data_IF_442709660002
#
_entry.id   IF_442709660002
#
_cell.length_a   1.000
_cell.length_b   1.000
_cell.length_c   1.000
_cell.angle_alpha   90.00
_cell.angle_beta   90.00
_cell.angle_gamma   90.00
#
_symmetry.space_group_name_H-M   'P 1'
#
loop_
_entity.id
_entity.type
_entity.pdbx_description
1 polymer ?
#
# COMPACT_ATOMS: atom_id res chain seq x y z
N UNK A 1 -34.56 30.64 18.92
CA UNK A 1 -33.06 30.40 18.51
C UNK A 1 -33.22 29.17 19.86
N UNK A 2 -32.91 28.24 18.78
CA UNK A 2 -32.50 26.74 19.95
C UNK A 2 -31.04 26.59 20.24
N UNK A 3 -30.62 26.79 21.90
CA UNK A 3 -29.61 26.90 22.16
C UNK A 3 -28.46 25.13 21.52
N UNK A 4 -27.40 25.03 20.88
CA UNK A 4 -26.77 24.12 20.25
C UNK A 4 -26.91 22.89 21.08
N UNK A 5 -27.39 21.75 21.34
CA UNK A 5 -27.09 20.89 22.56
C UNK A 5 -25.81 20.20 21.81
N UNK A 6 -24.58 20.66 22.83
CA UNK A 6 -23.08 20.08 22.67
C UNK A 6 -23.18 18.78 23.62
N UNK A 7 -23.54 18.06 22.88
CA UNK A 7 -22.78 16.13 23.22
C UNK A 7 -21.54 16.21 23.31
N UNK A 8 -20.89 16.27 24.85
CA UNK A 8 -19.54 15.32 25.05
C UNK A 8 -19.62 14.14 24.78
N UNK A 9 -18.87 13.77 23.45
CA UNK A 9 -18.83 12.16 23.21
C UNK A 9 -17.26 12.42 24.33
N UNK A 10 -17.33 11.23 24.67
CA UNK A 10 -16.41 10.68 25.48
C UNK A 10 -15.04 10.18 24.57
N UNK A 11 -14.18 10.40 24.36
CA UNK A 11 -13.11 9.53 23.07
C UNK A 11 -13.45 7.89 22.93
N UNK A 12 -13.79 7.53 23.98
CA UNK A 12 -13.77 6.05 24.31
C UNK A 12 -15.19 5.36 23.36
N UNK A 13 -16.12 6.74 22.92
CA UNK A 13 -17.00 6.29 22.05
C UNK A 13 -16.92 6.61 20.46
N UNK A 14 -15.94 7.02 20.45
CA UNK A 14 -15.52 7.01 18.78
C UNK A 14 -14.83 5.87 18.37
N UNK A 15 -15.14 5.60 17.08
CA UNK A 15 -14.72 4.36 16.05
C UNK A 15 -13.38 4.14 16.21
N UNK A 16 -12.61 3.52 16.26
CA UNK A 16 -10.74 3.74 15.93
C UNK A 16 -11.14 3.69 14.17
N UNK A 17 -9.50 4.34 14.18
CA UNK A 17 -9.15 4.63 12.46
C UNK A 17 -9.04 3.21 11.98
N UNK A 18 -9.60 2.82 10.99
CA UNK A 18 -9.80 1.42 10.73
C UNK A 18 -8.62 0.73 9.74
N UNK A 19 -7.69 1.96 9.51
CA UNK A 19 -5.84 1.82 8.62
C UNK A 19 -4.96 1.90 9.77
N UNK A 20 -5.71 2.01 11.09
CA UNK A 20 -4.29 2.13 12.14
C UNK A 20 -3.11 3.43 11.86
N UNK A 21 -1.77 3.07 12.67
CA UNK A 21 -1.35 4.50 12.54
C UNK A 21 -0.09 4.17 10.87
N UNK A 22 -1.15 3.72 9.92
CA UNK A 22 -0.54 3.68 8.70
C UNK A 22 0.50 5.04 7.97
N UNK A 23 1.33 4.76 7.35
CA UNK A 23 2.36 5.28 6.95
C UNK A 23 2.78 5.47 5.20
N UNK A 24 2.64 5.92 4.67
CA UNK A 24 2.79 5.66 3.27
C UNK A 24 4.10 6.40 2.93
N UNK A 25 4.82 5.89 3.14
CA UNK A 25 6.19 6.63 2.78
C UNK A 25 6.66 7.28 1.28
N UNK A 26 5.97 6.41 0.31
CA UNK A 26 6.31 6.38 -0.86
C UNK A 26 5.11 6.92 -1.64
N UNK A 27 4.01 7.77 -1.18
CA UNK A 27 2.78 8.14 -1.95
C UNK A 27 2.97 9.00 -2.44
N UNK A 28 3.24 9.19 -3.74
CA UNK A 28 3.37 10.30 -4.51
C UNK A 28 1.86 10.29 -5.81
N UNK A 29 1.00 9.70 -5.87
CA UNK A 29 -0.10 8.96 -6.37
C UNK A 29 -1.74 8.62 -5.77
N UNK A 30 -2.18 9.29 -5.85
CA UNK A 30 -3.78 9.67 -5.65
C UNK A 30 -4.45 9.37 -6.51
N UNK A 31 -5.34 8.25 -6.16
CA UNK A 31 -6.60 8.01 -7.72
C UNK A 31 -7.57 8.90 -7.35
N UNK A 32 -7.78 9.91 -8.27
CA UNK A 32 -8.85 10.92 -8.63
C UNK A 32 -10.20 10.22 -9.27
N UNK A 33 -11.69 10.16 -8.48
CA UNK A 33 -12.27 9.86 -9.23
C UNK A 33 -13.45 11.06 -9.76
N UNK A 34 -13.25 11.66 -11.01
CA UNK A 34 -13.32 12.55 -11.24
C UNK A 34 -15.46 12.99 -11.05
N UNK A 35 -15.81 11.85 -12.23
CA UNK A 35 -17.18 11.42 -11.62
C UNK A 35 -17.56 11.24 -10.74
N UNK A 36 -17.31 10.79 -9.27
CA UNK A 36 -18.01 11.03 -7.91
C UNK A 36 -17.77 12.36 -7.53
N UNK A 37 -16.83 12.83 -7.94
CA UNK A 37 -16.43 13.95 -7.13
C UNK A 37 -17.49 15.32 -8.18
N UNK A 38 -17.50 15.64 -9.29
CA UNK A 38 -18.72 16.20 -10.58
C UNK A 38 -20.03 15.94 -10.01
N UNK A 39 -19.96 14.54 -9.42
CA UNK A 39 -21.48 14.41 -9.23
C UNK A 39 -21.61 14.46 -8.26
N UNK A 40 -21.08 15.22 -6.77
CA UNK A 40 -20.94 15.47 -5.40
C UNK A 40 -21.91 16.43 -5.15
N UNK A 41 -22.93 15.98 -4.23
CA UNK A 41 -23.38 17.04 -3.88
C UNK A 41 -22.58 18.68 -2.94
N UNK A 42 -21.31 18.09 -2.79
CA UNK A 42 -20.04 19.22 -2.84
C UNK A 42 -20.00 19.96 -3.71
N UNK A 43 -19.36 19.58 -4.78
CA UNK A 43 -19.27 19.79 -6.16
C UNK A 43 -20.36 20.68 -6.73
N UNK A 44 -21.83 20.17 -7.02
CA UNK A 44 -22.92 20.65 -6.91
C UNK A 44 -23.49 22.17 -6.13
N UNK A 45 -23.16 22.82 -5.59
CA UNK A 45 -23.64 22.95 -4.30
C UNK A 45 -22.58 24.15 -3.64
N UNK A 46 -21.79 23.72 -3.37
CA UNK A 46 -20.53 24.23 -2.56
C UNK A 46 -19.86 25.67 -3.31
N UNK A 47 -19.65 26.62 -2.90
CA UNK A 47 -18.56 27.89 -3.63
C UNK A 47 -17.32 27.18 -4.30
N UNK A 48 -16.93 28.13 -5.28
CA UNK A 48 -15.46 27.46 -5.81
C UNK A 48 -14.53 27.55 -4.87
N UNK A 49 -14.73 28.27 -3.72
CA UNK A 49 -14.37 28.55 -2.74
C UNK A 49 -13.82 27.18 -1.63
N UNK A 50 -15.26 27.16 -1.34
CA UNK A 50 -15.25 25.67 -0.26
C UNK A 50 -14.53 24.55 -1.45
N UNK A 51 -14.95 24.43 -2.26
CA UNK A 51 -14.48 23.48 -3.70
C UNK A 51 -12.96 23.24 -3.34
N UNK A 52 -12.25 24.10 -3.78
CA UNK A 52 -10.96 24.29 -3.59
C UNK A 52 -9.96 24.14 -2.12
N UNK A 53 -11.05 24.63 -0.95
CA UNK A 53 -10.44 23.87 0.11
C UNK A 53 -10.82 22.38 0.48
N UNK A 54 -11.97 22.19 -0.05
CA UNK A 54 -12.19 20.81 0.23
C UNK A 54 -11.54 19.61 -0.01
N UNK A 55 -11.10 19.43 -1.52
CA UNK A 55 -9.99 19.35 -2.46
C UNK A 55 -8.77 19.41 -1.76
N UNK A 56 -8.21 20.98 -1.06
CA UNK A 56 -6.80 20.78 -0.43
C UNK A 56 -6.66 19.62 0.90
N UNK A 57 -8.04 19.60 1.65
CA UNK A 57 -8.27 18.57 2.86
C UNK A 57 -8.08 17.47 2.53
N UNK A 58 -8.31 16.97 1.43
CA UNK A 58 -8.19 15.49 0.60
C UNK A 58 -7.03 15.09 0.60
N UNK A 59 -6.33 15.79 -0.24
CA UNK A 59 -4.77 16.28 -0.59
C UNK A 59 -3.82 15.62 0.45
N UNK A 60 -4.16 16.93 1.66
CA UNK A 60 -3.74 17.22 2.70
C UNK A 60 -3.60 15.65 3.61
N UNK A 61 -4.61 15.13 3.75
CA UNK A 61 -4.60 13.89 4.36
C UNK A 61 -3.97 13.07 4.01
N UNK A 62 -3.85 12.69 2.92
CA UNK A 62 -2.67 11.70 2.20
C UNK A 62 -1.01 11.83 2.44
N UNK A 63 -0.88 12.64 3.36
CA UNK A 63 0.37 13.31 3.63
C UNK A 63 0.26 13.22 5.39
N UNK A 64 -0.30 13.20 5.84
CA UNK A 64 -0.85 13.23 6.95
C UNK A 64 0.02 11.87 8.20
N UNK A 65 0.08 12.05 9.55
CA UNK A 65 0.16 10.82 10.43
C UNK A 65 -0.70 10.55 11.53
N UNK A 66 -1.61 9.50 11.50
CA UNK A 66 -1.96 8.69 9.86
C UNK A 66 -2.24 9.23 8.88
N UNK A 67 -1.72 8.30 7.82
CA UNK A 67 -2.07 8.68 6.66
C UNK A 67 -3.41 8.49 6.55
N UNK A 68 -4.28 9.52 5.54
CA UNK A 68 -5.77 9.68 5.44
C UNK A 68 -6.68 10.09 6.19
N UNK A 69 -5.80 11.06 7.95
CA UNK A 69 -6.42 11.50 8.28
C UNK A 69 -6.24 12.83 8.44
N UNK A 70 -7.07 13.52 9.15
CA UNK A 70 -6.49 15.49 9.56
C UNK A 70 -6.92 15.64 10.77
N UNK A 71 -5.81 16.64 11.44
CA UNK A 71 -6.29 17.47 12.92
C UNK A 71 -7.89 17.36 12.76
N UNK A 72 -8.12 17.34 14.20
CA UNK A 72 -9.58 17.85 14.56
C UNK A 72 -9.30 19.23 15.57
N UNK A 73 -8.63 20.29 14.79
CA UNK A 73 -7.94 21.38 15.19
C UNK A 73 -8.12 22.39 14.43
N UNK A 74 -8.42 23.66 14.24
CA UNK A 74 -8.95 24.73 13.43
C UNK A 74 -7.67 25.65 13.20
N UNK A 75 -6.78 25.42 14.25
CA UNK A 75 -5.35 26.53 14.06
C UNK A 75 -4.79 25.49 13.37
N UNK A 76 -4.50 24.18 13.44
CA UNK A 76 -4.04 23.46 12.45
C UNK A 76 -4.51 23.46 11.44
N UNK A 77 -5.84 22.99 10.96
CA UNK A 77 -6.12 23.41 9.86
C UNK A 77 -6.23 24.53 8.94
N UNK A 78 -6.59 25.60 9.74
CA UNK A 78 -6.17 26.82 8.95
C UNK A 78 -4.73 26.93 8.47
N UNK A 79 -3.68 26.85 9.06
CA UNK A 79 -2.17 26.76 8.88
C UNK A 79 -2.20 25.47 7.87
N UNK A 80 -2.47 24.05 8.00
CA UNK A 80 -1.97 23.80 6.64
C UNK A 80 -2.36 23.97 5.67
N UNK A 81 -3.66 24.75 5.74
CA UNK A 81 -4.94 24.89 4.23
C UNK A 81 -4.00 26.51 4.02
N UNK A 82 -3.22 27.06 4.86
CA UNK A 82 -2.65 28.23 4.53
C UNK A 82 -3.78 29.71 4.48
N UNK A 83 -4.48 29.26 5.26
CA UNK A 83 -6.27 30.52 5.72
C UNK A 83 -5.72 31.07 7.11
N UNK A 84 -6.32 32.18 6.43
CA UNK A 84 -6.35 32.93 7.81
C UNK A 84 -7.92 32.25 9.21
N UNK A 85 -7.21 32.62 10.23
CA UNK A 85 -8.55 31.27 11.09
C UNK A 85 -9.63 31.93 11.26
N UNK A 86 -10.33 33.43 10.89
CA UNK A 86 -11.35 33.57 10.60
C UNK A 86 -12.06 33.43 9.44
N UNK A 87 -11.47 33.53 8.48
CA UNK A 87 -11.64 32.87 6.86
C UNK A 87 -12.30 30.94 7.07
N UNK A 88 -10.87 30.16 7.73
CA UNK A 88 -11.47 28.98 7.80
C UNK A 88 -12.46 28.83 8.60
N UNK A 89 -12.95 29.34 9.78
CA UNK A 89 -13.93 29.45 10.06
C UNK A 89 -15.46 29.42 9.63
N UNK A 90 -15.57 30.48 9.03
CA UNK A 90 -16.39 30.94 8.04
C UNK A 90 -16.76 30.10 7.16
N UNK A 91 -15.91 29.50 6.51
CA UNK A 91 -15.91 28.49 5.73
C UNK A 91 -16.41 26.82 6.02
N UNK A 92 -15.72 26.45 7.58
CA UNK A 92 -15.99 24.95 8.27
C UNK A 92 -17.81 25.76 8.36
N UNK A 93 -18.16 27.00 8.67
CA UNK A 93 -19.92 26.92 9.54
C UNK A 93 -20.86 27.05 8.23
N UNK A 94 -20.35 27.08 6.85
CA UNK A 94 -21.34 27.15 5.70
C UNK A 94 -21.78 25.63 5.79
N UNK A 95 -23.21 25.90 5.06
CA UNK A 95 -24.13 24.27 4.83
C UNK A 95 -23.39 23.08 4.25
N UNK A 96 -23.04 23.88 2.85
CA UNK A 96 -21.85 23.29 2.00
C UNK A 96 -20.35 23.40 2.42
N UNK A 97 -19.96 23.03 3.92
CA UNK A 97 -18.59 23.32 4.34
C UNK A 97 -17.39 22.60 3.69
N UNK A 98 -16.36 23.00 3.88
CA UNK A 98 -14.96 21.99 3.52
C UNK A 98 -14.81 20.74 3.86
N UNK A 99 -15.37 20.55 5.38
CA UNK A 99 -15.51 19.43 6.60
C UNK A 99 -17.17 18.25 5.85
N UNK A 100 -17.37 18.76 5.30
CA UNK A 100 -18.90 17.88 5.09
C UNK A 100 -18.16 16.34 4.83
N UNK A 101 -18.66 15.77 5.29
CA UNK A 101 -18.86 14.07 5.46
C UNK A 101 -17.15 13.54 6.11
N UNK A 102 -16.36 14.49 6.81
CA UNK A 102 -15.83 14.10 7.96
C UNK A 102 -16.34 13.90 9.04
N UNK A 103 -15.34 12.93 9.94
CA UNK A 103 -15.92 12.33 11.11
C UNK A 103 -14.74 11.84 11.59
N UNK A 104 -15.01 11.71 13.17
CA UNK A 104 -14.20 11.64 13.91
C UNK A 104 -13.90 10.39 14.32
N UNK A 105 -12.33 9.87 14.51
CA UNK A 105 -11.79 8.76 14.76
C UNK A 105 -10.96 8.55 15.71
N UNK A 106 -10.73 7.48 16.73
CA UNK A 106 -9.74 7.67 17.42
C UNK A 106 -8.31 6.98 16.78
N UNK A 107 -6.99 7.25 16.70
CA UNK A 107 -5.85 6.93 16.12
C UNK A 107 -5.25 6.97 17.53
N UNK A 108 -5.17 5.91 18.26
CA UNK A 108 -4.29 5.84 19.48
C UNK A 108 -4.71 6.40 20.33
N UNK A 109 -3.76 7.37 21.13
CA UNK A 109 -4.16 8.40 22.12
C UNK A 109 -4.81 9.74 21.84
N UNK A 110 -4.88 9.93 20.16
CA UNK A 110 -5.63 11.19 19.59
C UNK A 110 -6.80 11.03 18.68
N UNK A 111 -7.53 12.13 18.60
CA UNK A 111 -8.46 12.43 17.96
C UNK A 111 -8.56 12.95 16.65
N UNK A 112 -9.02 11.88 15.44
CA UNK A 112 -8.69 13.14 14.01
C UNK A 112 -9.70 12.92 13.43
N UNK A 113 -9.44 13.72 12.20
CA UNK A 113 -10.91 13.46 11.13
C UNK A 113 -10.63 12.53 9.79
N UNK A 114 -11.39 11.34 9.73
CA UNK A 114 -11.33 11.04 8.84
C UNK A 114 -12.67 11.20 7.44
N UNK A 115 -12.45 10.60 6.55
CA UNK A 115 -13.32 10.75 5.09
C UNK A 115 -13.34 9.28 4.74
N UNK A 116 -14.62 8.57 4.67
CA UNK A 116 -14.84 7.27 4.01
C UNK A 116 -14.70 7.56 2.28
N UNK A 117 -14.40 8.29 1.64
CA UNK A 117 -13.42 8.18 0.38
C UNK A 117 -12.08 7.91 0.48
N UNK A 118 -10.89 8.84 1.47
CA UNK A 118 -10.36 8.94 1.34
C UNK A 118 -9.54 7.64 2.21
N UNK A 119 -10.39 6.93 2.79
CA UNK A 119 -10.40 5.56 3.86
C UNK A 119 -10.08 4.29 2.08
N UNK A 120 -11.34 4.82 1.47
CA UNK A 120 -11.62 3.86 0.38
C UNK A 120 -10.27 4.06 -0.81
N UNK A 121 -10.09 4.86 -1.06
CA UNK A 121 -8.86 5.33 -1.82
C UNK A 121 -7.09 4.41 -1.35
N UNK A 122 -6.95 4.70 0.18
CA UNK A 122 -6.59 4.28 0.33
C UNK A 122 -6.41 2.73 0.38
N UNK A 123 -7.47 1.91 0.91
CA UNK A 123 -7.18 0.92 0.78
C UNK A 123 -7.38 0.20 -0.28
N UNK A 124 -7.71 0.85 -1.23
CA UNK A 124 -7.50 0.60 -3.20
C UNK A 124 -6.04 0.76 -3.22
N UNK A 125 -5.23 1.41 -2.61
CA UNK A 125 -4.12 1.97 -2.99
C UNK A 125 -3.36 0.64 -2.12
N UNK A 126 -3.31 0.02 -0.84
CA UNK A 126 -2.80 -1.08 -0.35
C UNK A 126 -2.92 -1.99 -1.10
N UNK A 127 -4.26 -2.38 -1.19
CA UNK A 127 -4.56 -3.54 -2.14
C UNK A 127 -3.61 -3.52 -3.49
N UNK A 128 -3.81 -2.82 -4.28
CA UNK A 128 -2.64 -2.37 -5.42
C UNK A 128 -1.04 -2.95 -5.23
N UNK A 129 -0.41 -2.40 -4.15
CA UNK A 129 0.49 -2.50 -3.70
C UNK A 129 0.83 -3.82 -3.11
N UNK A 130 0.12 -4.50 -2.39
CA UNK A 130 0.27 -6.04 -2.04
C UNK A 130 0.45 -6.83 -3.31
N UNK A 131 -0.53 -6.60 -4.59
CA UNK A 131 -0.53 -6.79 -5.77
C UNK A 131 0.47 -7.08 -6.24
N UNK A 132 1.23 -5.70 -6.33
CA UNK A 132 2.33 -5.55 -7.25
C UNK A 132 3.73 -6.48 -6.70
N UNK A 133 3.50 -6.37 -5.07
CA UNK A 133 4.44 -6.95 -4.05
C UNK A 133 4.35 -8.44 -4.71
N UNK A 134 3.36 -8.84 -4.53
CA UNK A 134 3.32 -10.32 -4.61
C UNK A 134 3.53 -10.88 -6.28
N UNK A 135 3.28 -10.36 -7.11
CA UNK A 135 3.47 -10.29 -9.02
C UNK A 135 5.21 -9.83 -9.37
N UNK A 136 5.59 -9.29 -8.42
CA UNK A 136 7.26 -8.85 -8.31
C UNK A 136 8.28 -9.84 -7.75
N UNK A 137 7.39 -10.79 -6.74
CA UNK A 137 8.27 -11.88 -6.09
C UNK A 137 8.08 -13.00 -6.97
N UNK A 138 6.63 -13.56 -7.54
CA UNK A 138 6.72 -15.00 -8.50
C UNK A 138 7.51 -14.22 -9.80
N UNK A 139 7.55 -12.99 -10.57
CA UNK A 139 8.52 -13.01 -11.62
C UNK A 139 9.98 -12.95 -11.13
N UNK A 140 10.45 -12.98 -10.19
CA UNK A 140 11.49 -12.64 -9.46
C UNK A 140 12.10 -14.39 -9.68
N UNK A 141 10.97 -15.29 -8.88
CA UNK A 141 11.28 -16.41 -8.40
C UNK A 141 11.09 -17.10 -10.05
N UNK A 142 10.77 -16.94 -10.67
CA UNK A 142 10.17 -17.25 -12.94
C UNK A 142 11.82 -16.84 -13.41
N UNK A 143 12.27 -15.96 -13.09
CA UNK A 143 13.42 -15.51 -13.76
C UNK A 143 14.91 -16.03 -13.22
N UNK A 144 14.52 -16.52 -11.95
CA UNK A 144 15.52 -16.71 -11.25
C UNK A 144 15.92 -18.09 -11.23
N UNK A 145 14.82 -19.84 -11.46
CA UNK A 145 14.82 -20.06 -12.12
C UNK A 145 14.71 -20.84 -13.79
N UNK A 146 14.61 -19.36 -14.28
CA UNK A 146 14.68 -19.41 -15.90
C UNK A 146 16.38 -19.49 -16.05
N UNK A 147 16.97 -18.74 -15.21
CA UNK A 147 18.60 -17.90 -15.47
C UNK A 147 19.22 -19.64 -14.71
N UNK A 148 18.78 -20.48 -13.85
CA UNK A 148 18.98 -21.54 -13.19
C UNK A 148 19.18 -22.88 -14.80
N UNK A 149 17.73 -22.86 -15.25
CA UNK A 149 17.72 -23.52 -16.30
C UNK A 149 18.73 -23.48 -17.46
N UNK A 150 18.71 -21.99 -17.93
CA UNK A 150 20.03 -21.85 -18.73
C UNK A 150 21.86 -22.19 -18.16
N UNK A 151 21.92 -21.69 -16.84
CA UNK A 151 23.25 -21.98 -16.87
C UNK A 151 23.46 -23.74 -16.99
N UNK A 152 22.51 -24.86 -16.24
CA UNK A 152 22.45 -25.66 -16.02
C UNK A 152 22.45 -26.35 -17.76
N UNK A 153 21.74 -26.00 -18.68
CA UNK A 153 21.87 -26.52 -19.93
C UNK A 153 22.94 -26.08 -20.52
N UNK A 154 23.74 -24.93 -20.18
CA UNK A 154 25.35 -24.63 -20.46
C UNK A 154 25.97 -25.39 -20.07
N UNK A 155 26.03 -26.00 -18.46
CA UNK A 155 26.90 -27.20 -18.46
C UNK A 155 26.74 -28.60 -18.79
N UNK A 156 25.46 -28.40 -19.86
CA UNK A 156 25.69 -30.21 -20.44
C UNK A 156 24.26 -30.93 -19.67
N UNK A 157 23.52 -29.92 -18.90
CA UNK A 157 22.32 -31.09 -18.33
C UNK A 157 21.12 -31.55 -19.47
N UNK A 158 20.48 -32.33 -19.81
CA UNK A 158 19.65 -32.52 -20.72
C UNK A 158 18.55 -31.98 -20.34
N UNK A 159 17.92 -31.56 -21.56
CA UNK A 159 16.59 -30.87 -21.51
C UNK A 159 15.47 -31.73 -20.40
N UNK A 160 15.74 -32.98 -20.41
CA UNK A 160 14.38 -33.79 -19.44
C UNK A 160 14.80 -34.00 -18.15
N UNK A 161 15.80 -33.64 -17.92
CA UNK A 161 16.64 -33.02 -16.45
C UNK A 161 15.66 -31.58 -16.08
N UNK A 162 15.93 -30.64 -17.11
CA UNK A 162 15.50 -30.14 -16.42
C UNK A 162 13.90 -29.15 -16.70
N UNK A 163 13.13 -29.80 -17.22
CA UNK A 163 11.93 -30.20 -17.52
C UNK A 163 11.11 -30.46 -15.77
N UNK A 164 12.16 -31.18 -14.95
CA UNK A 164 11.40 -31.30 -13.67
C UNK A 164 11.85 -30.60 -12.91
N UNK A 165 10.54 -29.60 -12.58
CA UNK A 165 10.59 -28.74 -11.92
C UNK A 165 10.47 -28.59 -10.69
N UNK A 166 10.37 -29.88 -9.75
CA UNK A 166 10.73 -30.33 -8.32
C UNK A 166 12.36 -30.46 -8.41
N UNK A 167 12.95 -31.13 -9.15
CA UNK A 167 14.28 -30.78 -9.14
C UNK A 167 15.12 -29.20 -8.91
N UNK A 168 14.52 -28.50 -10.53
CA UNK A 168 15.12 -27.33 -10.19
C UNK A 168 15.05 -26.43 -9.41
N UNK A 169 13.59 -26.76 -8.39
CA UNK A 169 13.00 -26.20 -7.82
C UNK A 169 14.17 -26.74 -6.22
N UNK A 170 14.52 -27.46 -5.97
CA UNK A 170 15.28 -27.92 -4.80
C UNK A 170 17.14 -27.91 -5.23
N UNK A 171 16.90 -27.57 -6.39
CA UNK A 171 18.25 -27.01 -6.74
C UNK A 171 18.39 -25.70 -6.48
N UNK A 172 17.34 -25.10 -7.11
CA UNK A 172 17.26 -23.31 -6.29
C UNK A 172 17.36 -22.92 -5.16
N UNK A 173 16.33 -23.88 -4.17
CA UNK A 173 16.74 -23.84 -2.82
C UNK A 173 17.89 -23.95 -2.23
N UNK A 174 19.08 -25.27 -2.66
CA UNK A 174 20.12 -25.33 -2.30
C UNK A 174 21.13 -24.24 -2.39
N UNK A 175 20.60 -23.30 -4.34
CA UNK A 175 21.36 -22.10 -3.76
C UNK A 175 21.17 -21.35 -2.96
N UNK A 176 19.89 -20.63 -3.08
CA UNK A 176 19.38 -19.78 -1.90
C UNK A 176 20.33 -19.63 -0.64
N UNK A 177 20.31 -21.18 -0.16
CA UNK A 177 20.65 -21.48 1.66
C UNK A 177 22.38 -21.42 1.45
N UNK A 178 23.00 -22.01 -0.01
CA UNK A 178 24.69 -21.82 0.25
C UNK A 178 25.39 -20.97 -0.72
N UNK A 179 24.93 -20.25 -1.28
CA UNK A 179 25.42 -19.17 -2.29
C UNK A 179 25.01 -17.71 -2.10
N UNK A 180 26.24 -17.34 -1.35
CA UNK A 180 25.60 -15.52 -1.43
C UNK A 180 26.35 -14.82 -1.88
N UNK A 181 25.40 -13.76 -2.37
CA UNK A 181 25.69 -12.63 -4.09
C UNK A 181 25.44 -13.67 -5.47
N UNK A 182 26.10 -13.13 -6.39
CA UNK A 182 25.42 -13.22 -7.51
C UNK A 182 25.72 -14.98 -8.06
N UNK A 183 25.16 -15.34 -8.34
CA UNK A 183 25.39 -16.76 -9.01
C UNK A 183 26.05 -16.92 -10.26
N UNK A 184 27.18 -17.57 -10.08
CA UNK A 184 28.37 -17.50 -11.63
C UNK A 184 28.19 -18.60 -11.94
N UNK A 185 29.08 -19.55 -12.90
CA UNK A 185 28.52 -20.65 -13.37
C UNK A 185 29.27 -21.73 -12.24
N UNK A 186 30.26 -21.22 -11.23
CA UNK A 186 30.73 -22.39 -10.39
C UNK A 186 30.02 -22.44 -9.13
N UNK A 187 28.55 -21.36 -9.08
CA UNK A 187 27.26 -22.29 -8.45
C UNK A 187 26.72 -23.21 -9.04
N UNK A 188 26.62 -23.18 -10.49
CA UNK A 188 25.69 -24.15 -11.01
C UNK A 188 26.41 -25.40 -10.87
N UNK A 189 27.25 -25.56 -11.28
CA UNK A 189 28.43 -26.83 -11.13
C UNK A 189 28.17 -27.30 -9.68
N UNK A 190 28.48 -26.26 -8.56
CA UNK A 190 28.33 -27.39 -7.35
C UNK A 190 27.01 -27.73 -6.80
N UNK A 191 25.78 -27.14 -7.11
CA UNK A 191 24.76 -27.72 -6.91
C UNK A 191 24.38 -28.98 -7.70
N UNK A 192 24.91 -29.28 -9.28
CA UNK A 192 24.90 -30.47 -9.94
C UNK A 192 25.70 -31.35 -9.21
N UNK A 193 27.08 -31.13 -8.52
CA UNK A 193 28.04 -31.75 -7.67
C UNK A 193 26.73 -32.56 -6.36
N UNK A 194 26.61 -31.35 -5.81
CA UNK A 194 25.33 -32.13 -4.41
C UNK A 194 24.20 -33.15 -5.05
N UNK A 195 23.65 -32.35 -5.92
CA UNK A 195 22.29 -32.98 -6.75
C UNK A 195 22.91 -34.91 -7.11
N UNK A 196 23.67 -34.60 -7.79
CA UNK A 196 24.29 -35.95 -7.95
C UNK A 196 24.83 -36.83 -6.70
N UNK A 197 25.45 -36.48 -5.56
CA UNK A 197 25.71 -37.43 -4.99
C UNK A 197 25.04 -37.56 -3.94
N UNK A 198 23.54 -36.70 -3.89
CA UNK A 198 22.51 -37.17 -2.98
C UNK A 198 21.44 -38.00 -3.65
N UNK A 199 21.38 -38.29 -4.43
CA UNK A 199 21.13 -38.47 -6.07
C UNK A 199 19.60 -38.14 -6.34
N UNK A 200 19.53 -36.96 -6.43
CA UNK A 200 17.87 -35.87 -6.91
C UNK A 200 18.15 -36.60 -8.40
N UNK A 201 19.05 -36.90 -8.71
CA UNK A 201 18.95 -37.16 -10.32
C UNK A 201 19.57 -38.08 -11.01
N UNK A 202 19.32 -39.30 -11.84
CA UNK A 202 20.38 -40.18 -12.61
C UNK A 202 20.83 -41.24 -11.50
N UNK A 203 19.65 -41.55 -10.83
CA UNK A 203 19.90 -43.13 -10.19
C UNK A 203 19.52 -44.14 -11.43
N UNK A 204 20.01 -44.93 -11.49
CA UNK A 204 20.29 -46.06 -12.36
C UNK A 204 19.26 -46.79 -11.48
N UNK A 205 17.90 -47.34 -12.42
CA UNK A 205 17.17 -48.27 -11.71
C UNK A 205 17.82 -49.53 -11.36
N UNK A 206 17.45 -49.88 -10.40
CA UNK A 206 18.33 -51.33 -9.71
C UNK A 206 17.45 -52.29 -10.14
N UNK A 207 17.98 -52.89 -11.17
CA UNK A 207 16.89 -54.24 -11.63
C UNK A 207 17.70 -55.14 -10.92
#
# INVERSE_FOLDING_TARGET
MGVPKVNLVEAAELPDYELGDLRLENHFFVAWHFSRWLNSAMHLCATYEVQGVARALFDIAQMQSPTGTLPDDDVQLSRLLRLDIIRWRELRAMDFGPLRGWFRVRCGDRVRLAHPVVIEVLQDALARREERERAAGERAVAMRLKRLREGLRALGVNDRTLDDTVLVERMDKWLLDHVSGQRRVSAYERVLMVARQEGWFGRPAHY
#
